data_IF_266717465647
#
_entry.id   IF_266717465647
#
_cell.length_a   1.000
_cell.length_b   1.000
_cell.length_c   1.000
_cell.angle_alpha   90.00
_cell.angle_beta   90.00
_cell.angle_gamma   90.00
#
_symmetry.space_group_name_H-M   'P 1'
#
loop_
_entity.id
_entity.type
_entity.pdbx_description
1 polymer ?
#
# COMPACT_ATOMS: atom_id res chain seq x y z
N UNK A 1 20.34 -44.46 41.31
CA UNK A 1 19.58 -43.45 42.49
C UNK A 1 19.39 -42.62 41.54
N UNK A 2 17.91 -42.73 41.18
CA UNK A 2 17.09 -41.71 40.11
C UNK A 2 16.81 -40.47 40.59
N UNK A 3 17.32 -39.28 40.04
CA UNK A 3 17.56 -37.92 40.38
C UNK A 3 15.97 -37.21 41.48
N UNK A 4 16.44 -37.28 42.71
CA UNK A 4 14.63 -37.12 43.47
C UNK A 4 14.01 -36.13 42.73
N UNK A 5 14.38 -35.13 42.58
CA UNK A 5 14.06 -33.53 41.96
C UNK A 5 13.36 -33.96 40.42
N UNK A 6 13.84 -34.81 39.60
CA UNK A 6 13.92 -35.56 38.50
C UNK A 6 11.93 -36.04 38.15
N UNK A 7 12.16 -36.85 39.22
CA UNK A 7 10.90 -37.55 39.65
C UNK A 7 9.58 -36.87 39.98
N UNK A 8 9.82 -35.73 40.92
CA UNK A 8 8.59 -34.64 41.13
C UNK A 8 8.54 -33.44 40.31
N UNK A 9 9.61 -33.56 39.28
CA UNK A 9 9.41 -32.43 38.28
C UNK A 9 8.53 -33.05 37.14
N UNK A 10 8.54 -34.34 36.81
CA UNK A 10 7.88 -35.29 36.15
C UNK A 10 6.15 -35.12 36.82
N UNK A 11 6.39 -35.72 38.14
CA UNK A 11 4.66 -35.63 38.41
C UNK A 11 4.02 -34.40 38.94
N UNK A 12 4.94 -33.36 38.73
CA UNK A 12 4.41 -32.01 38.60
C UNK A 12 3.61 -31.41 37.23
N UNK A 13 4.87 -32.11 36.16
CA UNK A 13 4.73 -32.11 34.91
C UNK A 13 2.92 -32.46 34.62
N UNK A 14 2.49 -33.30 35.23
CA UNK A 14 1.35 -34.49 34.88
C UNK A 14 0.50 -34.01 35.56
N UNK A 15 0.28 -33.51 37.05
CA UNK A 15 -0.53 -32.55 37.53
C UNK A 15 -1.03 -31.40 36.55
N UNK A 16 0.08 -30.74 36.38
CA UNK A 16 -0.47 -29.45 35.70
C UNK A 16 -0.86 -29.60 34.01
N UNK A 17 -0.88 -30.90 33.56
CA UNK A 17 -1.56 -31.39 32.10
C UNK A 17 -2.64 -31.63 32.09
N UNK A 18 -2.83 -32.22 33.50
CA UNK A 18 -4.83 -33.07 34.23
C UNK A 18 -5.13 -31.71 34.08
N UNK A 19 -4.95 -30.81 34.94
CA UNK A 19 -5.38 -28.91 35.30
C UNK A 19 -5.59 -28.43 33.84
N UNK A 20 -4.69 -28.50 33.06
CA UNK A 20 -5.20 -28.04 31.82
C UNK A 20 -6.02 -28.18 31.11
N UNK A 21 -6.51 -29.83 31.08
CA UNK A 21 -7.14 -30.57 30.32
C UNK A 21 -8.70 -30.30 31.02
N UNK A 22 -8.42 -30.32 32.20
CA UNK A 22 -9.75 -30.27 33.02
C UNK A 22 -10.50 -28.50 33.05
N UNK A 23 -9.61 -27.77 32.91
CA UNK A 23 -10.01 -26.30 32.80
C UNK A 23 -10.52 -26.18 31.22
N UNK A 24 -9.65 -27.06 30.24
CA UNK A 24 -10.31 -26.48 28.95
C UNK A 24 -11.67 -27.21 28.73
N UNK A 25 -12.24 -28.32 29.21
CA UNK A 25 -13.03 -29.01 29.42
C UNK A 25 -14.35 -27.76 30.56
N UNK A 26 -13.62 -27.36 31.25
CA UNK A 26 -15.05 -26.23 31.69
C UNK A 26 -15.05 -24.84 31.29
N UNK A 27 -14.38 -24.82 30.38
CA UNK A 27 -14.89 -23.56 29.13
C UNK A 27 -15.43 -24.13 28.03
N UNK A 28 -15.50 -25.14 27.42
CA UNK A 28 -16.18 -25.92 26.50
C UNK A 28 -17.88 -26.24 26.95
N UNK A 29 -17.97 -26.21 28.40
CA UNK A 29 -19.24 -27.14 29.39
C UNK A 29 -19.60 -25.30 29.33
N UNK A 30 -19.06 -24.27 29.71
CA UNK A 30 -19.19 -22.42 29.89
C UNK A 30 -20.07 -21.91 28.60
N UNK A 31 -19.71 -22.27 27.29
CA UNK A 31 -20.12 -22.10 26.01
C UNK A 31 -21.12 -22.70 25.46
N UNK A 32 -21.09 -23.58 25.96
CA UNK A 32 -22.49 -24.72 25.77
C UNK A 32 -24.01 -24.25 26.66
N UNK A 33 -24.17 -23.15 27.17
CA UNK A 33 -25.93 -22.77 27.85
C UNK A 33 -25.89 -21.39 27.96
N UNK A 34 -25.66 -20.53 27.07
CA UNK A 34 -26.16 -19.15 26.98
C UNK A 34 -25.79 -18.77 25.29
N UNK A 35 -26.53 -19.86 24.63
CA UNK A 35 -26.50 -18.89 23.20
C UNK A 35 -28.29 -19.45 22.87
N UNK A 36 -29.26 -19.30 22.85
CA UNK A 36 -30.40 -19.09 21.86
C UNK A 36 -29.92 -19.04 20.15
N UNK A 37 -29.43 -20.21 19.76
CA UNK A 37 -29.29 -19.56 18.07
C UNK A 37 -29.95 -20.71 17.43
N UNK A 38 -30.66 -19.68 16.11
CA UNK A 38 -31.51 -20.01 15.53
C UNK A 38 -31.16 -21.31 14.38
N UNK A 39 -31.87 -22.62 14.57
CA UNK A 39 -31.52 -23.50 13.42
C UNK A 39 -31.14 -23.16 12.35
N UNK A 40 -30.22 -23.35 11.69
CA UNK A 40 -30.04 -23.29 10.24
C UNK A 40 -29.47 -25.09 10.29
N UNK A 41 -30.23 -26.16 9.44
CA UNK A 41 -29.67 -27.51 9.33
C UNK A 41 -28.84 -27.14 8.08
N UNK A 42 -27.38 -27.76 8.32
CA UNK A 42 -27.07 -28.29 7.38
C UNK A 42 -26.82 -29.54 7.30
N UNK A 43 -26.73 -30.45 6.24
CA UNK A 43 -26.71 -31.81 5.96
C UNK A 43 -25.63 -32.48 6.46
N UNK A 44 -25.71 -33.71 6.66
CA UNK A 44 -24.52 -34.42 7.31
C UNK A 44 -23.60 -34.83 6.54
N UNK A 45 -22.28 -34.90 6.47
CA UNK A 45 -21.60 -36.09 5.34
C UNK A 45 -19.90 -35.60 6.08
N UNK A 46 -19.90 -36.87 7.17
CA UNK A 46 -18.82 -37.31 7.84
C UNK A 46 -17.84 -38.10 6.71
N UNK A 47 -16.46 -37.04 6.32
CA UNK A 47 -15.79 -38.21 5.72
C UNK A 47 -14.48 -37.45 6.18
N UNK A 48 -13.23 -38.32 6.68
CA UNK A 48 -11.77 -38.17 7.58
C UNK A 48 -11.05 -37.16 6.83
N UNK A 49 -10.34 -36.89 7.57
CA UNK A 49 -8.78 -36.64 7.57
C UNK A 49 -8.50 -35.72 6.48
N UNK A 50 -7.60 -34.43 6.63
CA UNK A 50 -6.62 -34.23 7.07
C UNK A 50 -6.34 -32.75 7.55
N UNK A 51 -4.96 -32.44 8.60
CA UNK A 51 -4.65 -31.30 9.25
C UNK A 51 -4.43 -30.01 8.55
N UNK A 52 -5.05 -29.65 8.13
CA UNK A 52 -5.31 -28.07 7.87
C UNK A 52 -5.91 -27.14 9.09
N UNK A 53 -5.62 -26.27 10.03
CA UNK A 53 -6.61 -25.37 10.32
C UNK A 53 -7.62 -24.91 9.95
N UNK A 54 -8.88 -25.36 9.77
CA UNK A 54 -9.66 -24.54 9.05
C UNK A 54 -9.77 -23.34 9.44
N UNK A 55 -9.44 -22.84 8.85
CA UNK A 55 -9.95 -21.17 9.53
C UNK A 55 -11.67 -21.03 9.04
N UNK A 56 -12.29 -20.80 9.92
CA UNK A 56 -13.85 -20.39 10.19
C UNK A 56 -13.83 -19.59 9.25
N UNK A 57 -14.85 -20.35 8.22
CA UNK A 57 -15.27 -19.70 6.67
C UNK A 57 -15.41 -18.09 6.77
N UNK A 58 -15.96 -17.76 8.18
CA UNK A 58 -15.87 -16.21 8.07
C UNK A 58 -14.65 -14.99 7.97
N UNK A 59 -13.47 -15.64 8.78
CA UNK A 59 -11.98 -15.23 8.83
C UNK A 59 -11.67 -15.40 7.36
N UNK A 60 -11.88 -15.91 6.51
CA UNK A 60 -11.63 -16.33 5.15
C UNK A 60 -12.15 -15.24 4.31
N UNK A 61 -13.37 -14.53 4.42
CA UNK A 61 -14.24 -13.56 3.59
C UNK A 61 -13.46 -12.30 3.81
N UNK A 62 -13.62 -11.97 5.44
CA UNK A 62 -13.15 -10.93 6.35
C UNK A 62 -11.36 -10.78 5.25
N UNK A 63 -10.73 -11.44 5.55
CA UNK A 63 -9.30 -11.54 5.14
C UNK A 63 -9.27 -11.25 3.50
N UNK A 64 -9.96 -11.75 2.80
CA UNK A 64 -10.31 -11.53 1.11
C UNK A 64 -11.20 -10.11 1.12
N UNK A 65 -11.88 -9.48 1.49
CA UNK A 65 -12.28 -8.44 1.88
C UNK A 65 -11.57 -7.34 2.29
N UNK A 66 -10.40 -7.31 3.01
CA UNK A 66 -9.46 -6.66 3.52
C UNK A 66 -8.19 -6.74 2.63
N UNK A 67 -8.01 -7.98 2.05
CA UNK A 67 -6.74 -7.69 1.07
C UNK A 67 -7.43 -7.09 -0.58
N UNK A 68 -8.98 -6.80 -0.82
CA UNK A 68 -9.89 -6.27 -1.86
C UNK A 68 -9.82 -4.51 -1.58
N UNK A 69 -10.29 -4.24 -0.30
CA UNK A 69 -10.19 -2.92 0.01
C UNK A 69 -8.53 -2.53 0.27
N UNK A 70 -8.31 -2.81 0.99
CA UNK A 70 -6.38 -1.93 1.16
C UNK A 70 -5.63 -2.17 0.07
N UNK A 71 -6.08 -3.53 -1.07
CA UNK A 71 -5.06 -3.93 -1.89
C UNK A 71 -3.91 -4.45 -1.42
N UNK A 72 -3.63 -4.90 -0.12
CA UNK A 72 -2.74 -5.65 0.44
C UNK A 72 -2.76 -6.83 1.26
N UNK A 73 -1.69 -8.06 0.25
CA UNK A 73 -1.91 -9.31 0.81
C UNK A 73 -0.51 -9.66 1.85
N UNK A 74 -0.97 -10.44 2.52
CA UNK A 74 0.24 -10.90 3.77
C UNK A 74 0.33 -11.94 3.82
N UNK A 75 2.08 -11.97 2.65
CA UNK A 75 2.52 -13.77 2.54
C UNK A 75 3.00 -14.04 4.08
N UNK A 76 3.45 -15.53 3.88
CA UNK A 76 4.49 -16.11 5.27
C UNK A 76 4.35 -15.53 6.53
N UNK A 77 3.39 -15.31 6.93
CA UNK A 77 3.14 -15.08 8.46
C UNK A 77 3.65 -16.17 9.13
N UNK A 78 4.53 -15.96 9.85
CA UNK A 78 5.26 -16.83 11.26
C UNK A 78 4.93 -15.81 12.65
N UNK A 79 4.85 -16.70 13.10
CA UNK A 79 4.68 -16.02 14.87
C UNK A 79 5.63 -16.86 15.56
N UNK A 80 6.80 -16.13 16.60
CA UNK A 80 7.94 -16.67 17.62
C UNK A 80 7.44 -16.41 18.81
N UNK A 81 7.40 -16.68 19.41
CA UNK A 81 8.08 -16.15 21.36
C UNK A 81 9.51 -16.29 21.02
N UNK A 82 9.61 -14.74 22.22
CA UNK A 82 11.14 -14.30 22.41
C UNK A 82 11.50 -14.67 23.69
N UNK A 83 10.70 -13.97 24.32
CA UNK A 83 11.31 -14.07 26.03
C UNK A 83 10.03 -12.91 26.50
N UNK A 84 9.55 -12.86 27.91
CA UNK A 84 8.76 -12.14 28.44
C UNK A 84 7.86 -11.47 27.72
N UNK A 85 6.58 -12.74 28.04
CA UNK A 85 5.18 -12.06 26.79
C UNK A 85 5.64 -11.09 25.84
N UNK A 86 6.49 -10.90 25.01
CA UNK A 86 7.11 -11.04 23.81
C UNK A 86 6.86 -11.53 22.35
N UNK A 87 6.59 -11.48 21.64
CA UNK A 87 5.91 -12.33 20.38
C UNK A 87 6.84 -11.46 18.86
N UNK A 88 7.00 -11.86 18.14
CA UNK A 88 7.91 -11.28 16.87
C UNK A 88 6.66 -12.16 15.98
N UNK A 89 6.26 -11.17 15.42
CA UNK A 89 5.38 -11.51 14.06
C UNK A 89 5.95 -11.47 12.74
N UNK A 90 6.42 -11.88 12.23
CA UNK A 90 7.34 -11.83 10.54
C UNK A 90 6.49 -11.96 9.35
N UNK A 91 6.26 -11.04 8.31
CA UNK A 91 5.34 -11.13 7.47
C UNK A 91 6.04 -10.72 6.18
N UNK A 92 5.92 -10.84 4.88
CA UNK A 92 5.63 -9.91 3.83
C UNK A 92 4.23 -9.50 3.63
N UNK A 93 4.65 -8.05 3.55
CA UNK A 93 3.64 -7.24 2.82
C UNK A 93 3.78 -6.61 1.46
N UNK A 94 2.87 -7.71 0.72
CA UNK A 94 2.70 -7.23 -0.65
C UNK A 94 1.69 -6.53 -1.08
N UNK A 95 2.18 -5.46 -2.19
CA UNK A 95 0.74 -4.91 -2.60
C UNK A 95 1.32 -4.57 -4.65
N UNK A 96 0.43 -3.82 -5.57
CA UNK A 96 0.81 -3.95 -6.39
C UNK A 96 2.18 -3.22 -7.35
N UNK A 97 2.19 -2.26 -6.11
CA UNK A 97 3.59 -1.86 -6.19
C UNK A 97 4.77 -1.64 -5.51
N UNK A 98 4.99 -2.33 -4.16
CA UNK A 98 5.65 -2.33 -3.03
C UNK A 98 5.38 -3.57 -2.54
N UNK A 99 6.68 -4.51 -2.01
CA UNK A 99 6.83 -5.60 -1.44
C UNK A 99 7.90 -5.30 -0.05
N UNK A 100 7.15 -5.75 1.01
CA UNK A 100 7.81 -5.15 2.30
C UNK A 100 7.74 -6.56 2.88
N UNK A 101 9.07 -7.08 3.75
CA UNK A 101 9.18 -7.47 4.75
C UNK A 101 9.28 -6.87 6.09
N UNK A 102 8.31 -7.36 7.11
CA UNK A 102 7.93 -6.50 8.33
C UNK A 102 7.78 -7.40 9.42
N UNK A 103 8.77 -7.15 10.51
CA UNK A 103 8.81 -7.82 11.63
C UNK A 103 8.53 -6.52 12.52
N UNK A 104 6.92 -7.52 13.09
CA UNK A 104 6.28 -6.58 14.63
C UNK A 104 6.70 -7.60 16.14
N UNK A 105 7.20 -6.10 16.68
CA UNK A 105 7.20 -6.84 17.97
C UNK A 105 6.16 -6.41 19.09
N UNK A 106 5.62 -7.29 19.48
CA UNK A 106 4.15 -7.39 20.22
C UNK A 106 4.58 -7.76 22.13
N UNK A 107 4.50 -6.73 23.00
CA UNK A 107 4.73 -6.97 24.01
C UNK A 107 2.87 -7.54 24.79
N UNK A 108 2.93 -8.47 25.11
CA UNK A 108 1.39 -8.85 26.04
C UNK A 108 1.38 -8.10 27.83
N UNK A 109 0.86 -7.10 28.15
CA UNK A 109 0.44 -6.92 29.07
C UNK A 109 -0.90 -7.91 29.76
N UNK A 110 -0.49 -8.51 30.30
CA UNK A 110 -1.63 -9.79 30.56
C UNK A 110 -2.34 -10.59 30.08
N UNK A 111 -4.07 -10.99 29.98
CA UNK A 111 -4.51 -11.54 28.70
C UNK A 111 -5.56 -11.19 27.85
N UNK A 112 -5.72 -9.26 27.97
CA UNK A 112 -6.40 -8.64 26.70
C UNK A 112 -5.12 -7.51 26.35
N UNK A 113 -4.42 -6.97 27.27
CA UNK A 113 -3.92 -5.71 26.32
C UNK A 113 -2.18 -6.22 25.81
N UNK A 114 -2.10 -5.14 25.00
CA UNK A 114 -0.64 -5.55 24.33
C UNK A 114 -0.45 -3.95 23.77
N UNK A 115 1.34 -4.13 23.57
CA UNK A 115 2.22 -2.68 23.46
C UNK A 115 3.06 -3.26 21.97
N UNK A 116 2.96 -2.40 20.82
CA UNK A 116 3.59 -2.50 20.07
C UNK A 116 5.36 -2.02 20.74
N UNK A 117 6.33 -3.04 20.73
CA UNK A 117 7.30 -2.31 21.26
C UNK A 117 8.14 -2.07 19.92
N UNK A 118 8.11 -2.37 18.61
CA UNK A 118 8.99 -2.40 17.21
C UNK A 118 8.18 -2.69 16.19
N UNK A 119 8.35 -1.63 15.36
CA UNK A 119 7.81 -2.13 13.85
C UNK A 119 9.45 -1.88 13.07
N UNK A 120 10.10 -2.68 12.64
CA UNK A 120 11.08 -3.04 11.46
C UNK A 120 9.94 -3.12 9.86
N UNK A 121 11.02 -2.42 8.72
CA UNK A 121 10.56 -2.61 7.94
C UNK A 121 11.48 -3.09 6.65
N UNK A 122 11.83 -3.49 5.90
CA UNK A 122 12.71 -4.09 5.27
C UNK A 122 12.27 -3.98 3.25
N UNK A 123 12.16 -2.84 2.85
CA UNK A 123 11.78 -2.88 1.13
C UNK A 123 12.73 -4.24 0.99
N UNK A 124 11.58 -5.37 -0.40
CA UNK A 124 12.53 -5.96 -0.93
C UNK A 124 12.11 -5.29 -2.42
N UNK A 125 13.50 -5.47 -3.34
CA UNK A 125 12.98 -4.86 -4.83
C UNK A 125 12.64 -3.93 -5.15
N UNK A 126 12.84 -2.46 -4.48
CA UNK A 126 12.49 -1.89 -4.60
C UNK A 126 13.35 -0.37 -5.32
N UNK A 127 12.85 0.35 -6.48
CA UNK A 127 13.25 1.24 -7.25
C UNK A 127 13.64 2.13 -6.44
N UNK A 128 15.13 2.88 -6.32
CA UNK A 128 15.43 3.84 -5.68
C UNK A 128 14.69 5.47 -5.87
N UNK A 129 13.97 5.67 -7.04
CA UNK A 129 12.86 7.00 -6.97
C UNK A 129 11.58 6.59 -5.89
N UNK A 130 11.26 5.60 -5.84
CA UNK A 130 10.05 4.99 -4.82
C UNK A 130 9.90 4.56 -3.81
N UNK A 131 11.55 4.40 -3.48
CA UNK A 131 12.53 4.58 -1.87
C UNK A 131 12.33 6.05 -1.10
N UNK A 132 12.86 6.90 -2.22
CA UNK A 132 12.84 8.21 -1.53
C UNK A 132 11.49 9.15 -1.51
N UNK A 133 10.18 8.54 -2.40
CA UNK A 133 8.85 8.96 -2.08
C UNK A 133 8.57 8.26 -0.48
N UNK A 134 9.08 7.45 0.15
CA UNK A 134 8.36 6.23 1.07
C UNK A 134 9.30 6.27 2.10
N UNK A 135 10.66 5.94 1.78
CA UNK A 135 11.37 6.55 3.33
C UNK A 135 11.26 6.68 4.25
N UNK A 136 11.24 8.39 3.97
CA UNK A 136 11.38 9.22 5.42
C UNK A 136 9.78 8.82 6.24
N UNK A 137 8.40 8.94 5.56
CA UNK A 137 7.11 8.89 6.28
C UNK A 137 7.17 6.91 7.04
N UNK A 138 7.68 6.18 6.19
CA UNK A 138 7.69 4.77 6.96
C UNK A 138 8.45 5.03 7.84
N UNK A 139 9.80 5.31 8.00
CA UNK A 139 10.81 5.64 9.42
C UNK A 139 9.92 5.92 10.98
N UNK A 140 9.10 7.33 10.15
CA UNK A 140 8.34 8.27 10.78
C UNK A 140 7.50 7.43 11.16
N UNK A 141 6.69 6.52 10.91
CA UNK A 141 5.01 5.88 11.38
C UNK A 141 5.83 4.74 12.41
N UNK A 142 6.63 4.01 11.81
CA UNK A 142 7.74 2.69 12.87
C UNK A 142 8.18 3.08 13.75
N UNK A 143 8.97 4.62 14.03
CA UNK A 143 8.90 5.39 15.07
C UNK A 143 8.11 5.63 16.29
N UNK A 144 6.84 5.82 15.63
CA UNK A 144 5.69 6.09 16.53
C UNK A 144 4.84 4.93 17.10
N UNK A 145 5.53 3.32 16.35
CA UNK A 145 4.99 1.78 17.03
C UNK A 145 3.64 1.96 16.18
N UNK A 146 3.12 2.70 14.92
CA UNK A 146 1.91 2.60 15.00
C UNK A 146 1.43 1.78 13.70
N UNK A 147 1.06 0.80 13.45
CA UNK A 147 1.16 -0.83 12.80
C UNK A 147 -0.02 -0.33 11.95
N UNK A 148 -0.83 0.18 12.55
CA UNK A 148 -2.40 0.80 11.55
C UNK A 148 -2.29 1.71 11.52
N UNK A 149 -1.57 2.65 10.82
CA UNK A 149 -1.20 3.59 10.18
C UNK A 149 -0.29 3.31 8.99
N UNK A 150 0.77 2.74 9.38
CA UNK A 150 1.39 2.32 8.25
C UNK A 150 1.05 1.50 7.10
N UNK A 151 0.43 0.24 7.43
CA UNK A 151 -0.37 -0.20 6.37
C UNK A 151 -1.85 1.01 6.17
N UNK A 152 -2.33 1.33 6.51
CA UNK A 152 -2.78 2.44 6.19
C UNK A 152 -2.45 3.42 4.57
N UNK A 153 -1.40 3.90 5.51
CA UNK A 153 -0.39 4.78 4.53
C UNK A 153 0.29 3.65 3.38
N UNK A 154 0.26 2.58 3.27
CA UNK A 154 0.91 1.60 2.73
C UNK A 154 -0.26 1.37 1.35
N UNK A 155 -1.35 1.25 2.01
CA UNK A 155 -2.74 1.05 1.47
C UNK A 155 -2.76 2.51 0.33
N UNK A 156 -3.06 3.53 0.95
CA UNK A 156 -2.73 4.58 0.24
C UNK A 156 -2.19 5.50 -0.62
N UNK A 157 -0.91 4.56 -0.82
CA UNK A 157 0.36 5.04 -1.47
C UNK A 157 0.26 4.07 -2.52
N UNK A 158 -0.32 2.57 -2.51
CA UNK A 158 -0.55 1.75 -3.41
C UNK A 158 -1.70 2.05 -4.15
N UNK A 159 -2.92 3.07 -3.93
CA UNK A 159 -3.51 3.10 -4.40
C UNK A 159 -3.34 4.34 -5.17
N UNK A 160 -2.87 5.43 -4.99
CA UNK A 160 -2.11 6.18 -5.77
C UNK A 160 -1.21 6.13 -7.16
N UNK A 161 -0.60 5.64 -6.59
CA UNK A 161 0.66 4.87 -7.49
C UNK A 161 -0.22 4.07 -8.55
N UNK A 162 -1.06 2.86 -8.31
CA UNK A 162 -2.39 2.51 -9.88
C UNK A 162 -2.67 3.44 -10.33
N UNK A 163 -3.67 4.26 -9.76
CA UNK A 163 -3.73 5.81 -10.43
C UNK A 163 -2.65 6.32 -11.52
N UNK A 164 -2.14 6.71 -10.81
CA UNK A 164 -0.52 7.30 -11.58
C UNK A 164 0.13 6.52 -12.51
N UNK A 165 0.40 5.13 -12.78
CA UNK A 165 0.56 4.20 -13.51
C UNK A 165 -0.49 3.76 -14.85
N UNK A 166 -2.02 4.59 -14.26
CA UNK A 166 -3.45 3.88 -15.23
C UNK A 166 -2.78 5.33 -16.04
N UNK A 167 -2.85 6.24 -15.92
CA UNK A 167 -2.43 7.49 -16.56
C UNK A 167 -1.57 7.75 -17.26
N UNK A 168 0.06 7.36 -17.06
CA UNK A 168 1.30 7.54 -17.56
C UNK A 168 0.90 6.23 -18.33
N UNK A 169 0.33 5.22 -18.33
CA UNK A 169 -0.19 4.16 -19.70
C UNK A 169 -0.57 4.76 -20.91
N UNK A 170 -1.94 4.93 -19.99
CA UNK A 170 -2.78 6.03 -21.15
C UNK A 170 -1.65 6.98 -22.03
N UNK A 171 -0.85 7.93 -21.40
CA UNK A 171 -0.73 9.23 -21.96
C UNK A 171 0.60 8.28 -22.91
N UNK A 172 0.95 7.48 -22.63
CA UNK A 172 2.46 6.71 -23.72
C UNK A 172 1.33 6.11 -25.08
N UNK A 173 0.24 5.47 -25.02
CA UNK A 173 -0.56 4.38 -25.72
C UNK A 173 -1.14 5.93 -26.34
N UNK A 174 -1.26 7.10 -26.06
CA UNK A 174 -2.03 7.90 -27.10
C UNK A 174 -0.81 8.86 -27.67
N UNK A 175 0.78 8.48 -27.49
CA UNK A 175 1.89 9.45 -27.98
C UNK A 175 1.62 10.68 -27.56
N UNK A 176 1.33 10.81 -25.98
CA UNK A 176 1.35 12.17 -25.94
C UNK A 176 2.84 12.90 -24.26
N UNK A 177 2.75 11.43 -24.15
CA UNK A 177 4.27 11.51 -23.00
C UNK A 177 4.79 10.32 -23.39
N UNK A 178 6.19 10.57 -22.93
CA UNK A 178 7.02 9.48 -22.35
C UNK A 178 7.28 9.86 -20.50
N UNK A 179 8.31 8.86 -19.93
CA UNK A 179 8.61 9.52 -18.86
C UNK A 179 9.74 8.37 -18.45
N UNK A 180 10.59 8.68 -18.01
CA UNK A 180 11.23 7.93 -16.43
C UNK A 180 11.67 8.30 -15.15
N UNK A 181 12.26 7.56 -14.40
CA UNK A 181 12.28 7.52 -13.45
C UNK A 181 13.38 8.51 -12.56
N UNK A 182 12.72 9.28 -11.55
CA UNK A 182 13.52 10.23 -11.01
C UNK A 182 14.14 10.16 -9.71
N UNK A 183 15.54 10.14 -9.95
CA UNK A 183 16.41 9.98 -8.95
C UNK A 183 16.68 11.14 -7.81
N UNK A 184 15.99 12.15 -8.15
CA UNK A 184 16.62 13.33 -7.47
C UNK A 184 15.81 13.63 -6.37
N UNK A 185 16.25 13.97 -5.35
CA UNK A 185 15.80 14.67 -4.14
C UNK A 185 14.38 14.02 -3.85
N UNK A 186 13.55 14.10 -4.28
CA UNK A 186 12.02 13.71 -3.81
C UNK A 186 11.61 12.33 -4.23
N UNK A 187 12.43 11.71 -5.22
CA UNK A 187 12.02 10.31 -6.24
C UNK A 187 11.25 11.04 -7.03
N UNK A 188 10.04 10.17 -7.43
CA UNK A 188 9.38 10.22 -9.16
C UNK A 188 9.48 10.16 -9.97
N UNK A 189 8.59 10.50 -10.40
CA UNK A 189 8.53 10.14 -12.09
C UNK A 189 8.95 11.50 -12.68
N UNK A 190 9.83 11.70 -14.04
CA UNK A 190 9.84 12.33 -14.93
C UNK A 190 8.88 12.21 -15.59
N UNK A 191 7.89 13.47 -16.29
CA UNK A 191 6.89 13.13 -17.96
C UNK A 191 7.27 14.28 -18.72
N UNK A 192 7.64 13.88 -19.88
CA UNK A 192 7.77 14.39 -20.89
C UNK A 192 6.27 14.69 -22.09
N UNK A 193 6.23 15.76 -21.56
CA UNK A 193 4.77 15.92 -22.66
C UNK A 193 5.44 16.53 -23.79
N UNK A 194 5.16 15.89 -25.11
CA UNK A 194 5.33 16.20 -26.52
C UNK A 194 4.47 16.00 -27.68
N UNK A 195 4.14 16.55 -28.45
CA UNK A 195 3.33 15.95 -29.71
C UNK A 195 3.13 14.80 -29.93
N UNK A 196 2.08 14.39 -30.68
CA UNK A 196 1.94 13.09 -30.66
C UNK A 196 2.59 12.82 -32.26
N UNK A 197 2.66 13.76 -33.23
CA UNK A 197 3.15 13.88 -34.56
C UNK A 197 4.69 13.65 -34.49
N UNK A 198 5.06 14.54 -33.12
CA UNK A 198 6.99 14.80 -33.35
C UNK A 198 7.28 14.58 -31.39
N UNK A 199 8.03 13.93 -31.36
CA UNK A 199 8.21 13.36 -29.94
C UNK A 199 9.47 13.92 -29.18
N UNK A 200 9.60 14.82 -30.72
CA UNK A 200 11.37 15.11 -30.30
C UNK A 200 10.93 16.94 -29.82
N UNK A 201 9.68 17.10 -29.92
CA UNK A 201 8.97 18.36 -29.91
C UNK A 201 8.20 18.27 -28.27
N UNK A 202 9.18 18.50 -27.44
CA UNK A 202 8.65 18.57 -26.15
C UNK A 202 7.83 19.80 -25.80
N UNK A 203 7.08 20.33 -25.22
CA UNK A 203 6.47 21.45 -24.66
C UNK A 203 6.39 21.36 -23.30
N UNK A 204 6.47 20.49 -22.71
CA UNK A 204 6.88 20.52 -20.98
C UNK A 204 7.00 19.83 -20.51
N UNK A 205 7.55 19.35 -19.05
CA UNK A 205 8.56 18.45 -18.24
C UNK A 205 7.73 18.66 -17.06
N UNK A 206 6.86 17.58 -16.32
CA UNK A 206 6.59 17.35 -15.36
C UNK A 206 7.43 16.46 -14.65
N UNK A 207 7.38 17.25 -13.20
CA UNK A 207 7.78 16.14 -12.15
C UNK A 207 6.91 15.73 -11.40
N UNK A 208 6.75 14.36 -11.50
CA UNK A 208 5.69 13.91 -10.40
C UNK A 208 5.64 12.99 -9.16
N UNK A 209 5.91 13.80 -7.83
CA UNK A 209 6.27 12.82 -6.98
C UNK A 209 4.94 12.40 -6.03
N UNK A 210 4.73 11.87 -5.18
CA UNK A 210 3.79 11.05 -4.42
C UNK A 210 4.33 11.61 -3.21
N UNK A 211 3.46 12.60 -2.03
CA UNK A 211 4.09 13.32 -1.07
C UNK A 211 3.23 12.90 0.27
N UNK A 212 3.89 12.40 1.13
CA UNK A 212 2.94 12.20 2.81
C UNK A 212 3.33 13.14 3.43
N UNK A 213 1.98 13.88 3.61
CA UNK A 213 1.51 15.05 4.16
C UNK A 213 1.29 14.60 5.63
N UNK A 214 1.80 14.99 6.40
CA UNK A 214 1.92 14.59 7.93
C UNK A 214 1.30 15.31 8.75
N UNK A 215 0.45 16.39 8.45
CA UNK A 215 -0.75 17.16 9.18
C UNK A 215 -1.84 16.83 8.73
N UNK A 216 -1.93 16.13 7.68
CA UNK A 216 -3.54 15.29 7.25
C UNK A 216 -3.31 13.42 7.28
N UNK A 217 -2.19 13.06 7.40
CA UNK A 217 -1.57 11.64 7.31
C UNK A 217 -2.04 11.12 5.98
N UNK A 218 -1.96 11.79 4.96
CA UNK A 218 -2.31 11.78 3.84
C UNK A 218 -1.14 11.73 2.71
N UNK A 219 -1.47 10.69 1.50
CA UNK A 219 -0.51 10.54 0.32
C UNK A 219 -1.61 11.62 -1.12
N UNK A 220 -0.52 12.67 -1.25
CA UNK A 220 -1.35 13.64 -2.12
C UNK A 220 0.01 13.37 -3.44
N UNK A 221 -0.79 13.58 -4.75
CA UNK A 221 -0.02 13.82 -5.90
C UNK A 221 0.75 15.58 -6.12
N UNK A 222 2.11 15.69 -6.59
CA UNK A 222 2.56 16.41 -5.74
C UNK A 222 3.33 16.84 -8.07
N UNK A 223 3.19 18.25 -8.30
CA UNK A 223 3.72 18.23 -9.50
C UNK A 223 4.49 20.02 -9.57
N UNK A 224 5.79 19.16 -10.53
CA UNK A 224 6.63 20.45 -10.46
C UNK A 224 6.94 20.73 -12.16
N UNK A 225 6.66 21.78 -12.52
CA UNK A 225 6.30 22.14 -14.42
C UNK A 225 7.29 22.80 -14.79
N UNK A 226 7.56 22.77 -15.41
CA UNK A 226 8.87 23.52 -16.11
C UNK A 226 8.73 23.40 -17.94
N UNK A 227 8.26 24.46 -18.49
CA UNK A 227 8.32 24.28 -19.98
C UNK A 227 9.81 24.14 -20.75
N UNK A 228 9.77 23.81 -21.97
CA UNK A 228 11.39 23.57 -22.73
C UNK A 228 10.97 24.90 -22.95
N UNK A 229 12.73 25.53 -23.15
CA UNK A 229 12.79 27.11 -23.74
C UNK A 229 12.51 27.29 -24.73
N UNK A 230 11.97 26.20 -25.75
CA UNK A 230 11.46 26.75 -27.06
C UNK A 230 9.83 26.74 -27.31
N UNK A 231 9.33 26.39 -25.92
CA UNK A 231 7.64 26.27 -26.50
C UNK A 231 6.98 27.00 -25.07
N UNK A 232 7.66 27.79 -24.52
CA UNK A 232 7.32 28.80 -23.65
C UNK A 232 5.99 29.11 -23.93
N UNK A 233 5.49 29.35 -24.97
CA UNK A 233 4.54 30.21 -25.65
C UNK A 233 3.04 29.10 -25.34
N UNK A 234 3.64 27.73 -25.71
CA UNK A 234 2.40 26.67 -25.59
C UNK A 234 2.30 26.76 -23.45
N UNK A 235 2.89 26.84 -22.40
CA UNK A 235 3.18 27.20 -21.29
C UNK A 235 2.57 28.55 -20.74
N UNK A 236 2.73 29.72 -21.59
CA UNK A 236 1.84 30.43 -21.13
C UNK A 236 0.33 30.90 -21.23
N UNK A 237 0.50 30.67 -22.65
CA UNK A 237 -1.40 29.93 -23.10
C UNK A 237 -1.85 29.01 -22.37
N UNK A 238 -1.45 27.80 -21.44
CA UNK A 238 -2.46 27.22 -21.32
C UNK A 238 -2.01 27.28 -19.07
N UNK A 239 -1.62 28.43 -18.95
CA UNK A 239 -0.83 28.93 -17.57
C UNK A 239 -2.36 27.84 -16.82
N UNK A 240 -3.27 28.69 -17.09
CA UNK A 240 -4.55 28.64 -16.14
C UNK A 240 -4.92 26.83 -15.92
N UNK A 241 -4.62 25.98 -16.87
CA UNK A 241 -4.69 24.69 -16.93
C UNK A 241 -3.19 24.23 -15.51
N UNK A 242 -1.96 24.56 -16.01
CA UNK A 242 -0.83 23.88 -15.75
C UNK A 242 -1.07 24.93 -13.98
N UNK A 243 -1.54 25.53 -13.54
CA UNK A 243 -1.58 25.87 -12.46
C UNK A 243 -2.90 24.91 -11.73
N UNK A 244 -3.66 24.51 -11.99
CA UNK A 244 -4.54 24.05 -11.56
C UNK A 244 -4.06 22.16 -11.01
N UNK A 245 -3.00 21.78 -11.75
CA UNK A 245 -2.33 20.88 -11.01
C UNK A 245 -1.28 20.84 -10.51
N UNK A 246 -0.86 22.08 -9.74
CA UNK A 246 -0.37 22.65 -8.86
C UNK A 246 -0.87 23.24 -7.24
N UNK A 247 -2.29 22.91 -7.30
CA UNK A 247 -3.46 22.68 -6.22
C UNK A 247 -2.92 21.34 -4.99
N UNK A 248 -3.40 22.05 -4.07
CA UNK A 248 -3.63 20.81 -2.88
C UNK A 248 -4.71 20.03 -3.32
N UNK A 249 -4.89 19.01 -2.69
CA UNK A 249 -5.38 18.18 -2.83
C UNK A 249 -6.28 17.29 -3.87
N UNK A 250 -5.80 17.21 -4.88
CA UNK A 250 -6.03 16.91 -6.41
C UNK A 250 -6.79 15.46 -6.23
N UNK A 251 -8.41 15.43 -6.03
CA UNK A 251 -8.93 14.32 -6.11
C UNK A 251 -8.74 13.52 -7.41
N UNK A 252 -9.29 12.25 -7.29
CA UNK A 252 -8.63 11.39 -8.56
C UNK A 252 -9.32 11.68 -9.67
N UNK A 253 -10.72 12.16 -9.67
CA UNK A 253 -11.62 12.56 -10.59
C UNK A 253 -11.10 13.82 -11.54
N UNK A 254 -10.66 14.86 -10.75
CA UNK A 254 -9.80 16.25 -11.14
C UNK A 254 -8.43 15.78 -11.83
N UNK A 255 -7.72 14.76 -11.37
CA UNK A 255 -6.54 14.47 -11.73
C UNK A 255 -7.18 13.82 -13.10
N UNK A 256 -7.70 13.05 -12.87
CA UNK A 256 -8.47 12.59 -14.33
C UNK A 256 -8.28 13.57 -15.37
N UNK A 257 -9.68 14.56 -14.99
CA UNK A 257 -9.81 16.06 -15.93
C UNK A 257 -8.94 16.65 -16.26
N UNK A 258 -7.80 17.08 -15.35
CA UNK A 258 -6.62 17.99 -16.07
C UNK A 258 -5.86 17.13 -16.76
N UNK A 259 -5.58 16.03 -16.37
CA UNK A 259 -5.17 15.23 -17.88
C UNK A 259 -5.31 14.92 -19.29
N UNK A 260 -6.80 14.89 -19.18
CA UNK A 260 -7.53 15.20 -20.57
C UNK A 260 -7.64 16.05 -21.00
N UNK A 261 -8.00 17.38 -20.57
CA UNK A 261 -7.61 19.21 -20.64
C UNK A 261 -6.59 19.05 -21.22
N UNK A 262 -4.88 18.52 -20.78
CA UNK A 262 -4.06 18.70 -21.01
C UNK A 262 -3.80 18.62 -22.51
N UNK A 263 -4.07 17.13 -22.76
CA UNK A 263 -4.28 16.15 -24.44
C UNK A 263 -5.05 16.97 -25.42
N UNK A 264 -6.49 17.74 -24.65
CA UNK A 264 -7.21 18.46 -25.65
C UNK A 264 -6.26 20.02 -25.74
N UNK A 265 -5.59 20.42 -24.67
CA UNK A 265 -4.48 21.94 -25.69
C UNK A 265 -3.17 21.40 -26.10
N UNK A 266 -3.01 20.25 -25.83
CA UNK A 266 -1.98 20.06 -27.09
C UNK A 266 -2.51 19.49 -28.77
N UNK A 267 -3.47 18.81 -28.71
CA UNK A 267 -4.16 18.84 -30.15
C UNK A 267 -4.35 20.28 -30.58
N UNK A 268 -5.29 21.01 -29.81
CA UNK A 268 -5.72 22.38 -30.38
C UNK A 268 -4.78 23.67 -30.66
N UNK A 269 -3.30 23.13 -29.55
CA UNK A 269 -1.86 24.02 -30.24
C UNK A 269 -1.43 23.18 -31.06
N UNK A 270 -1.17 21.90 -31.63
CA UNK A 270 -1.07 21.66 -32.94
C UNK A 270 -1.69 21.54 -34.39
N UNK A 271 -2.98 21.98 -34.00
CA UNK A 271 -4.06 22.41 -34.75
C UNK A 271 -4.30 23.87 -35.43
N UNK A 272 -3.46 24.53 -34.27
CA UNK A 272 -3.59 25.45 -35.13
C UNK A 272 -2.10 26.49 -35.65
N UNK A 273 -0.85 25.26 -34.97
CA UNK A 273 0.65 25.86 -36.23
C UNK A 273 0.03 25.10 -37.73
N UNK A 274 -0.43 24.09 -37.85
CA UNK A 274 -0.81 23.74 -38.77
C UNK A 274 -1.32 24.76 -39.75
N UNK A 275 -1.92 25.74 -39.68
CA UNK A 275 -2.81 27.24 -40.46
C UNK A 275 -1.73 28.13 -40.61
N UNK A 276 -0.52 27.92 -39.91
CA UNK A 276 0.49 29.05 -40.20
C UNK A 276 1.39 29.12 -41.43
N UNK A 277 1.70 28.00 -42.14
CA UNK A 277 2.31 27.32 -43.34
C UNK A 277 1.54 27.41 -44.74
N UNK A 278 1.17 28.77 -45.19
CA UNK A 278 0.72 28.95 -46.48
C UNK A 278 0.04 30.30 -46.79
N UNK A 279 1.24 31.29 -47.25
CA UNK A 279 1.66 31.90 -48.31
C UNK A 279 2.54 32.81 -48.34
N UNK A 280 3.70 32.51 -48.79
CA UNK A 280 4.73 33.47 -49.35
C UNK A 280 5.45 32.48 -50.30
N UNK A 281 6.10 33.35 -51.49
CA UNK A 281 6.41 32.46 -52.60
C UNK A 281 5.07 31.82 -53.29
N UNK A 282 4.89 32.10 -54.96
CA UNK A 282 5.11 33.38 -55.62
C UNK A 282 4.65 34.09 -56.60
#
# INVERSE_FOLDING_TARGET
MEDQELIALKDLRDKLLVKASNLLEKLNKQEGSDQQSVKLKLPDTITNNNNKKEMLPEYDILYKVSQQITGITFENTEREWLHNNIYQYTTTLVTKVLQIYVVLQVKLEGEIEFEIDDITCHFIHIDKCYMLEIGTWVQKITKMKNFSLLTSAISQYNEQNVLRQRLLNKLKIEKYASYEQCTDKNGGIVIHIHSPNNLQKIYLIFHWSLMFLERTWHIEHHFLINPTEAETTFAKNNRNLLEQFCEASLSKQNLIVLWSQLCSAINSYEGNTSSEIDYSEE
#
